data_IF_005877589163
#
_entry.id   IF_005877589163
#
_cell.length_a   1.000
_cell.length_b   1.000
_cell.length_c   1.000
_cell.angle_alpha   90.00
_cell.angle_beta   90.00
_cell.angle_gamma   90.00
#
_symmetry.space_group_name_H-M   'P 1'
#
loop_
_entity.id
_entity.type
_entity.pdbx_description
1 polymer ?
#
# COMPACT_ATOMS: atom_id res chain seq x y z
N UNK A 1 27.05 -88.04 10.88
CA UNK A 1 26.48 -86.71 10.37
C UNK A 1 27.28 -86.59 8.84
N UNK A 2 26.77 -86.31 7.91
CA UNK A 2 27.36 -86.29 6.40
C UNK A 2 27.80 -85.40 6.46
N UNK A 3 29.14 -85.00 6.29
CA UNK A 3 30.04 -85.74 4.76
C UNK A 3 29.81 -84.50 3.46
N UNK A 4 30.57 -83.25 3.17
CA UNK A 4 31.13 -82.88 2.32
C UNK A 4 31.48 -83.85 1.11
N UNK A 5 31.18 -83.25 -0.10
CA UNK A 5 31.54 -83.67 -1.37
C UNK A 5 30.54 -83.04 -2.59
N UNK A 6 30.68 -83.04 -3.79
CA UNK A 6 32.40 -82.63 -4.68
C UNK A 6 31.52 -82.18 -6.49
N UNK A 7 32.78 -81.27 -6.91
CA UNK A 7 32.21 -81.07 -8.24
C UNK A 7 31.81 -81.79 -8.96
N UNK A 8 31.68 -80.80 -10.19
CA UNK A 8 31.10 -81.15 -11.69
C UNK A 8 30.59 -79.86 -12.51
N UNK A 9 30.55 -79.56 -13.72
CA UNK A 9 32.04 -78.96 -14.06
C UNK A 9 31.33 -78.88 -16.04
N UNK A 10 32.72 -78.09 -16.94
CA UNK A 10 32.38 -78.04 -18.18
C UNK A 10 31.80 -76.12 -18.03
N UNK A 11 32.64 -75.31 -19.21
CA UNK A 11 33.67 -74.94 -20.14
C UNK A 11 33.10 -74.22 -21.22
N UNK A 12 33.64 -72.79 -22.08
CA UNK A 12 33.55 -71.89 -22.83
C UNK A 12 31.85 -71.56 -22.40
N UNK A 13 32.07 -70.35 -22.71
CA UNK A 13 32.39 -69.44 -24.14
C UNK A 13 32.93 -68.11 -23.85
N UNK A 14 33.58 -66.92 -25.01
CA UNK A 14 34.14 -66.15 -24.84
C UNK A 14 33.24 -65.19 -25.67
N UNK A 15 32.91 -64.24 -25.69
CA UNK A 15 32.92 -62.58 -25.99
C UNK A 15 32.46 -61.83 -25.61
N UNK A 16 34.12 -60.52 -26.00
CA UNK A 16 34.05 -59.06 -26.21
C UNK A 16 33.16 -57.96 -25.98
N UNK A 17 33.84 -56.92 -25.58
CA UNK A 17 33.60 -55.49 -25.31
C UNK A 17 32.26 -54.79 -24.69
N UNK A 18 32.34 -53.60 -24.12
CA UNK A 18 33.52 -52.45 -24.79
C UNK A 18 33.12 -51.43 -23.41
N UNK A 19 34.12 -50.46 -23.22
CA UNK A 19 34.58 -49.30 -22.11
C UNK A 19 33.52 -47.76 -22.51
N UNK A 20 33.07 -47.26 -21.50
CA UNK A 20 33.11 -45.82 -21.78
C UNK A 20 33.37 -45.40 -20.16
N UNK A 21 34.39 -44.34 -20.07
CA UNK A 21 35.01 -44.07 -18.58
C UNK A 21 34.07 -42.63 -17.74
N UNK A 22 34.27 -42.63 -16.27
CA UNK A 22 33.67 -41.95 -15.40
C UNK A 22 34.68 -40.46 -15.94
N UNK A 23 33.85 -39.14 -15.45
CA UNK A 23 34.29 -37.58 -15.49
C UNK A 23 33.78 -37.04 -14.61
N UNK A 24 34.68 -36.76 -13.56
CA UNK A 24 34.25 -35.66 -11.96
C UNK A 24 34.82 -34.38 -12.67
N UNK A 25 34.90 -33.19 -12.00
CA UNK A 25 34.47 -31.79 -12.41
C UNK A 25 34.07 -31.17 -11.30
N UNK A 26 34.92 -30.30 -10.89
CA UNK A 26 34.68 -29.29 -9.79
C UNK A 26 33.84 -28.10 -9.86
N UNK A 27 33.22 -27.51 -9.11
CA UNK A 27 32.41 -26.37 -9.03
C UNK A 27 33.75 -25.14 -8.96
N UNK A 28 33.90 -24.43 -9.96
CA UNK A 28 34.68 -22.61 -9.31
C UNK A 28 33.44 -21.73 -9.55
N UNK A 29 34.19 -20.87 -8.44
CA UNK A 29 32.69 -20.26 -8.57
C UNK A 29 33.36 -18.63 -9.14
N UNK A 30 33.08 -18.51 -10.56
CA UNK A 30 33.41 -17.62 -10.89
C UNK A 30 32.62 -15.90 -11.01
N UNK A 31 33.54 -15.43 -10.32
CA UNK A 31 33.13 -13.92 -10.32
C UNK A 31 32.81 -12.44 -11.14
N UNK A 32 32.06 -12.43 -11.24
CA UNK A 32 31.59 -11.77 -12.66
C UNK A 32 31.93 -10.55 -12.46
N UNK A 33 33.08 -9.55 -12.98
CA UNK A 33 33.09 -8.46 -12.93
C UNK A 33 32.26 -7.51 -13.54
N UNK A 34 30.83 -7.09 -12.70
CA UNK A 34 30.35 -5.31 -13.47
C UNK A 34 30.34 -5.03 -14.27
N UNK A 35 29.59 -4.87 -15.65
CA UNK A 35 29.76 -4.08 -16.53
C UNK A 35 29.78 -2.63 -16.56
N UNK A 36 30.80 -2.02 -17.14
CA UNK A 36 30.92 -0.35 -16.96
C UNK A 36 30.18 0.12 -17.91
N UNK A 37 28.72 0.90 -16.88
CA UNK A 37 27.58 1.64 -17.76
C UNK A 37 27.80 2.71 -18.27
N UNK A 38 27.80 2.55 -19.36
CA UNK A 38 27.99 3.65 -20.86
C UNK A 38 27.08 4.80 -20.64
N UNK A 39 27.27 6.36 -19.95
CA UNK A 39 26.49 7.53 -19.79
C UNK A 39 25.84 7.78 -20.42
N UNK A 40 26.45 7.70 -22.21
CA UNK A 40 25.63 8.29 -23.28
C UNK A 40 25.44 7.23 -24.41
N UNK A 41 24.09 6.66 -24.57
CA UNK A 41 23.41 5.47 -25.48
C UNK A 41 22.30 4.86 -25.12
N UNK A 42 22.01 3.72 -25.98
CA UNK A 42 20.68 2.84 -25.51
C UNK A 42 21.67 1.79 -24.70
N UNK A 43 21.10 1.25 -23.80
CA UNK A 43 21.51 0.28 -22.82
C UNK A 43 21.94 -0.78 -23.67
N UNK A 44 22.84 -2.16 -23.70
CA UNK A 44 22.97 -3.04 -24.08
C UNK A 44 22.01 -4.06 -23.64
N UNK A 45 21.67 -5.16 -24.10
CA UNK A 45 20.88 -6.19 -23.70
C UNK A 45 21.83 -6.75 -22.70
N UNK A 46 23.51 -6.84 -22.54
CA UNK A 46 24.39 -7.24 -20.51
C UNK A 46 23.65 -5.69 -20.27
N UNK A 47 23.68 -4.57 -20.28
CA UNK A 47 23.95 -3.76 -18.93
C UNK A 47 22.31 -3.81 -18.53
N UNK A 48 21.25 -3.92 -19.77
CA UNK A 48 20.00 -4.15 -18.97
C UNK A 48 19.42 -5.98 -18.51
N UNK A 49 20.12 -6.36 -19.00
CA UNK A 49 20.18 -7.76 -18.26
C UNK A 49 20.88 -7.53 -16.73
N UNK A 50 21.94 -7.13 -16.50
CA UNK A 50 22.14 -7.08 -15.41
C UNK A 50 22.15 -5.93 -14.63
N UNK A 51 20.97 -4.45 -15.16
CA UNK A 51 20.17 -3.27 -14.57
C UNK A 51 18.89 -4.64 -14.15
N UNK A 52 18.33 -5.31 -14.78
CA UNK A 52 17.07 -6.28 -14.53
C UNK A 52 17.74 -7.26 -13.63
N UNK A 53 19.28 -7.56 -13.39
CA UNK A 53 19.64 -8.53 -12.56
C UNK A 53 19.65 -7.65 -11.18
N UNK A 54 20.05 -6.72 -10.88
CA UNK A 54 19.82 -5.58 -9.68
C UNK A 54 18.54 -5.54 -9.37
N UNK A 55 17.85 -5.06 -9.92
CA UNK A 55 16.06 -5.29 -9.84
C UNK A 55 16.09 -6.63 -9.20
N UNK A 56 16.08 -8.02 -9.51
CA UNK A 56 15.59 -8.82 -9.58
C UNK A 56 16.45 -9.33 -8.01
N UNK A 57 17.80 -8.87 -7.91
CA UNK A 57 18.78 -9.32 -6.56
C UNK A 57 17.56 -9.12 -5.43
N UNK A 58 16.57 -8.49 -5.25
CA UNK A 58 15.97 -7.71 -4.06
C UNK A 58 14.61 -8.72 -4.24
N UNK A 59 13.87 -9.42 -5.02
CA UNK A 59 12.95 -9.86 -5.24
C UNK A 59 12.60 -11.60 -5.00
N UNK A 60 12.61 -12.32 -4.43
CA UNK A 60 10.90 -12.77 -4.01
C UNK A 60 10.31 -13.91 -5.26
N UNK A 61 9.22 -14.46 -3.91
CA UNK A 61 8.48 -15.65 -4.53
C UNK A 61 8.06 -15.52 -5.87
N UNK A 62 7.26 -16.22 -6.33
CA UNK A 62 6.09 -16.26 -7.64
C UNK A 62 5.01 -15.57 -7.31
N UNK A 63 4.43 -15.03 -5.60
CA UNK A 63 3.93 -14.25 -5.21
C UNK A 63 4.11 -12.87 -5.33
N UNK A 64 5.35 -12.66 -5.10
CA UNK A 64 5.92 -11.46 -4.68
C UNK A 64 6.66 -11.30 -3.12
N UNK A 65 6.92 -12.66 -2.49
CA UNK A 65 6.82 -12.76 -0.96
C UNK A 65 8.60 -12.89 -0.72
N UNK A 66 8.82 -12.65 0.60
CA UNK A 66 10.42 -12.96 0.67
C UNK A 66 10.65 -14.03 2.05
N UNK A 67 9.65 -13.74 2.87
CA UNK A 67 9.04 -15.02 3.43
C UNK A 67 10.67 -14.50 4.81
N UNK A 68 10.09 -13.62 6.06
CA UNK A 68 11.66 -13.06 6.81
C UNK A 68 11.40 -14.48 8.02
N UNK A 69 12.23 -15.09 8.20
CA UNK A 69 12.13 -16.32 8.68
C UNK A 69 12.82 -16.19 10.64
N UNK A 70 11.87 -15.83 10.99
CA UNK A 70 11.98 -15.54 12.85
C UNK A 70 11.71 -16.49 13.38
N UNK A 71 13.17 -16.77 14.21
CA UNK A 71 12.78 -17.55 15.38
C UNK A 71 13.02 -16.89 16.49
N UNK A 72 12.21 -17.63 17.30
CA UNK A 72 11.77 -17.28 18.99
C UNK A 72 13.05 -17.72 19.98
N UNK A 73 13.75 -16.76 20.59
CA UNK A 73 14.62 -16.89 21.46
C UNK A 73 14.10 -18.20 22.78
N UNK A 74 14.94 -19.09 22.79
CA UNK A 74 14.44 -19.98 24.10
C UNK A 74 14.58 -19.66 25.14
N UNK A 75 13.56 -19.53 25.78
CA UNK A 75 13.53 -18.79 27.32
C UNK A 75 12.60 -17.30 27.00
N UNK A 76 12.19 -16.96 26.12
CA UNK A 76 11.41 -15.68 25.74
C UNK A 76 9.95 -16.42 26.33
N UNK A 77 9.18 -15.15 27.00
CA UNK A 77 7.58 -16.06 27.68
C UNK A 77 6.68 -14.87 27.27
N UNK A 78 5.60 -14.95 26.77
CA UNK A 78 5.03 -13.97 26.65
C UNK A 78 3.46 -14.41 27.47
N UNK A 79 2.85 -13.35 27.42
CA UNK A 79 1.59 -13.05 28.38
C UNK A 79 0.39 -14.04 27.17
N UNK A 80 0.45 -13.41 26.55
CA UNK A 80 -0.88 -14.69 25.81
C UNK A 80 -0.24 -14.59 24.13
N UNK A 81 -0.92 -15.45 23.29
CA UNK A 81 -0.50 -15.71 21.76
C UNK A 81 -0.34 -14.90 20.91
N UNK A 82 -1.80 -13.31 21.22
CA UNK A 82 -1.25 -12.48 20.85
C UNK A 82 -0.14 -11.45 20.53
N UNK A 83 0.45 -11.24 21.97
CA UNK A 83 2.11 -10.38 22.00
C UNK A 83 3.19 -11.25 21.30
N UNK A 84 2.89 -13.35 21.20
CA UNK A 84 3.94 -13.96 20.39
C UNK A 84 3.56 -13.49 19.24
N UNK A 85 2.58 -13.45 18.87
CA UNK A 85 2.45 -13.24 16.86
C UNK A 85 2.99 -11.91 17.08
N UNK A 86 2.69 -10.79 17.38
CA UNK A 86 3.26 -9.65 17.20
C UNK A 86 4.70 -9.01 17.39
N UNK A 87 5.12 -10.13 18.02
CA UNK A 87 6.20 -10.57 18.44
C UNK A 87 7.61 -10.82 17.17
N UNK A 88 6.59 -11.65 16.49
CA UNK A 88 6.78 -12.37 15.21
C UNK A 88 6.61 -11.01 14.53
N UNK A 89 5.88 -10.85 14.15
CA UNK A 89 5.38 -9.43 12.70
C UNK A 89 6.69 -8.19 13.12
N UNK A 90 6.59 -7.59 14.22
CA UNK A 90 7.82 -6.55 14.37
C UNK A 90 8.96 -6.79 14.57
N UNK A 91 9.61 -7.87 14.63
CA UNK A 91 10.45 -8.84 14.02
C UNK A 91 10.77 -9.22 13.04
N UNK A 92 9.75 -9.59 11.82
CA UNK A 92 10.05 -9.23 10.52
C UNK A 92 9.86 -7.92 9.99
N UNK A 93 9.70 -6.96 10.71
CA UNK A 93 9.24 -5.95 10.00
C UNK A 93 10.95 -4.98 10.35
N UNK A 94 11.06 -5.43 11.71
CA UNK A 94 12.42 -5.03 12.13
C UNK A 94 13.70 -5.14 10.99
N UNK A 95 13.60 -6.57 10.55
CA UNK A 95 14.34 -7.33 9.39
C UNK A 95 14.23 -6.25 8.47
N UNK A 96 12.83 -5.84 8.10
CA UNK A 96 12.71 -5.62 6.69
C UNK A 96 12.73 -3.84 6.87
N UNK A 97 13.46 -3.32 7.87
CA UNK A 97 14.26 -2.30 7.46
C UNK A 97 15.14 -1.58 7.69
N UNK A 98 15.62 -1.27 7.11
CA UNK A 98 17.19 -1.11 6.19
C UNK A 98 17.74 0.84 6.70
N UNK A 99 17.06 1.61 7.36
CA UNK A 99 17.82 2.78 7.87
C UNK A 99 16.47 3.16 8.70
N UNK A 100 16.88 3.55 9.92
CA UNK A 100 16.01 4.04 10.56
C UNK A 100 17.12 5.46 11.49
N UNK A 101 16.84 6.86 10.95
CA UNK A 101 18.13 7.77 11.01
C UNK A 101 17.72 8.02 12.32
N UNK A 102 16.52 8.12 13.10
CA UNK A 102 15.83 8.56 14.82
C UNK A 102 15.96 7.97 15.42
N UNK A 103 16.53 6.16 14.92
CA UNK A 103 16.80 5.15 16.15
C UNK A 103 15.25 4.48 16.67
N UNK A 104 14.27 5.09 16.26
CA UNK A 104 12.96 4.42 16.38
C UNK A 104 12.74 3.20 17.13
N UNK A 105 12.81 2.24 16.09
CA UNK A 105 12.54 0.85 16.41
C UNK A 105 13.59 0.18 17.37
N UNK A 106 15.06 1.04 18.02
CA UNK A 106 16.18 0.84 18.44
C UNK A 106 15.64 -0.08 19.75
N UNK A 107 14.42 0.01 20.29
CA UNK A 107 13.76 -0.43 22.06
C UNK A 107 13.13 -1.42 21.27
N UNK A 108 12.66 -1.98 20.01
CA UNK A 108 11.98 -3.26 19.88
C UNK A 108 13.07 -4.53 19.77
N UNK A 109 13.20 -4.70 21.21
CA UNK A 109 14.33 -6.24 21.87
C UNK A 109 13.62 -6.77 22.70
N UNK A 110 13.53 -7.87 22.91
CA UNK A 110 12.78 -8.74 24.08
C UNK A 110 11.30 -8.84 23.95
N UNK A 111 10.20 -9.60 24.95
CA UNK A 111 9.50 -10.32 24.65
C UNK A 111 8.34 -9.19 24.58
N UNK A 112 8.53 -8.12 25.22
CA UNK A 112 7.73 -6.89 25.99
C UNK A 112 6.88 -6.22 25.20
N UNK A 113 6.51 -6.61 23.77
CA UNK A 113 6.34 -5.52 22.73
C UNK A 113 5.26 -4.52 22.84
N UNK A 114 4.68 -4.71 23.96
CA UNK A 114 3.96 -3.24 24.28
C UNK A 114 5.06 -1.81 24.85
N UNK A 115 6.08 -2.14 25.14
CA UNK A 115 7.12 -1.22 25.48
C UNK A 115 7.75 -1.06 24.23
N UNK A 116 7.90 -1.14 22.91
CA UNK A 116 8.04 -0.88 21.44
C UNK A 116 7.86 0.62 21.37
N UNK A 117 8.79 1.12 20.81
CA UNK A 117 8.31 2.78 20.20
C UNK A 117 7.76 2.65 18.92
N UNK A 118 6.26 3.64 19.21
CA UNK A 118 5.15 3.61 18.42
C UNK A 118 4.57 2.24 18.29
N UNK A 119 4.76 1.12 19.31
CA UNK A 119 3.80 0.10 19.05
C UNK A 119 2.74 0.21 20.22
N UNK A 120 1.37 0.34 20.57
CA UNK A 120 0.32 0.59 21.34
C UNK A 120 -0.56 -0.60 21.24
N UNK A 121 -0.43 -0.85 22.80
CA UNK A 121 -1.32 -2.37 23.20
C UNK A 121 -2.83 -1.48 23.68
N UNK A 122 -3.78 -2.35 23.58
CA UNK A 122 -4.97 -2.05 24.42
C UNK A 122 -5.47 -3.47 24.86
N UNK A 123 -6.58 -3.65 25.65
CA UNK A 123 -7.13 -4.69 26.06
C UNK A 123 -7.98 -5.66 25.19
N UNK A 124 -7.88 -6.40 24.77
CA UNK A 124 -8.53 -7.50 23.41
C UNK A 124 -10.02 -7.15 23.31
N UNK A 125 -10.35 -6.84 21.97
CA UNK A 125 -12.18 -6.73 21.91
C UNK A 125 -12.97 -8.01 22.03
N UNK A 126 -12.33 -9.12 22.41
CA UNK A 126 -13.57 -10.44 22.86
C UNK A 126 -13.00 -10.70 23.93
N UNK A 127 -11.80 -10.50 24.88
CA UNK A 127 -11.55 -11.21 25.78
C UNK A 127 -10.91 -9.74 26.44
N UNK A 128 -11.24 -9.13 27.05
CA UNK A 128 -11.06 -7.67 28.19
C UNK A 128 -9.46 -7.88 29.32
N UNK A 129 -8.95 -9.36 29.67
CA UNK A 129 -8.55 -9.44 30.61
C UNK A 129 -7.37 -9.82 29.97
N UNK A 130 -6.96 -9.96 28.87
CA UNK A 130 -6.13 -9.99 28.13
C UNK A 130 -5.49 -9.03 27.45
N UNK A 131 -3.92 -8.08 27.04
CA UNK A 131 -3.80 -7.21 26.41
C UNK A 131 -3.82 -7.76 24.70
N UNK A 132 -3.46 -6.93 23.95
CA UNK A 132 -3.21 -7.01 22.30
C UNK A 132 -2.52 -5.96 22.25
N UNK A 133 -1.39 -5.79 20.42
CA UNK A 133 -1.37 -4.63 19.79
C UNK A 133 -2.61 -4.30 19.21
N UNK A 134 -2.94 -3.07 19.62
CA UNK A 134 -4.15 -2.47 18.75
C UNK A 134 -3.70 -1.22 18.03
N UNK A 135 -3.18 -0.48 18.17
CA UNK A 135 -2.08 0.61 17.21
C UNK A 135 -0.74 0.38 17.05
N UNK A 136 -0.10 1.04 15.91
CA UNK A 136 0.83 1.41 15.38
C UNK A 136 0.89 2.18 15.01
N UNK A 137 1.97 3.74 15.21
CA UNK A 137 2.17 4.69 15.15
C UNK A 137 3.96 5.19 14.52
N UNK A 138 4.42 4.97 13.72
CA UNK A 138 5.83 5.60 13.14
C UNK A 138 5.31 6.71 12.75
N UNK A 139 4.77 8.00 12.62
CA UNK A 139 5.00 8.87 11.89
C UNK A 139 6.09 9.67 12.14
N UNK A 140 6.36 10.23 10.91
CA UNK A 140 7.74 11.28 10.74
C UNK A 140 9.23 10.59 10.76
N UNK A 141 8.89 9.48 11.31
CA UNK A 141 10.34 8.44 11.77
C UNK A 141 11.20 8.59 10.46
N UNK A 142 11.00 8.77 8.91
CA UNK A 142 12.01 8.61 7.76
C UNK A 142 12.57 7.54 7.64
N UNK A 143 11.97 6.23 8.25
CA UNK A 143 12.47 4.49 8.34
C UNK A 143 12.31 4.40 6.49
N UNK A 144 13.53 3.73 6.30
CA UNK A 144 13.53 2.92 5.32
C UNK A 144 13.22 1.53 4.92
N UNK A 145 12.44 0.69 4.10
CA UNK A 145 12.54 -0.57 4.55
C UNK A 145 11.10 -0.91 3.53
N UNK A 146 10.31 -2.06 3.79
CA UNK A 146 9.19 -2.53 3.79
C UNK A 146 8.58 -2.89 4.04
N UNK A 147 6.87 -3.40 4.42
CA UNK A 147 6.07 -4.08 4.66
C UNK A 147 6.39 -5.24 4.26
N UNK A 148 6.19 -6.19 5.39
CA UNK A 148 6.30 -8.04 5.25
C UNK A 148 5.23 -8.62 5.23
N UNK A 149 4.78 -9.61 4.73
CA UNK A 149 3.42 -10.32 4.97
C UNK A 149 3.53 -10.57 6.35
N UNK A 150 4.25 -11.33 7.17
CA UNK A 150 4.32 -11.20 8.70
C UNK A 150 3.37 -10.52 9.71
N UNK A 151 3.44 -8.81 9.25
CA UNK A 151 3.16 -7.87 9.97
C UNK A 151 1.40 -7.93 9.54
N UNK A 152 0.62 -8.97 8.89
CA UNK A 152 -0.61 -9.84 9.06
C UNK A 152 -0.75 -10.58 10.06
N UNK A 153 -0.17 -10.37 11.06
CA UNK A 153 -0.25 -11.33 12.46
C UNK A 153 -0.89 -10.74 13.27
N UNK A 154 -0.76 -9.20 12.94
CA UNK A 154 -1.46 -7.75 14.15
C UNK A 154 -2.89 -8.05 13.61
N UNK A 155 -3.65 -9.09 14.21
CA UNK A 155 -5.07 -9.11 13.85
C UNK A 155 -6.12 -8.51 14.83
N UNK A 156 -5.80 -7.67 15.39
CA UNK A 156 -6.30 -6.90 16.31
C UNK A 156 -6.24 -5.42 16.47
N UNK A 157 -5.28 -5.10 14.90
CA UNK A 157 -5.28 -3.60 14.77
C UNK A 157 -5.97 -3.26 14.61
N UNK A 158 -6.37 -1.81 14.89
CA UNK A 158 -7.46 -0.60 15.07
C UNK A 158 -6.72 0.63 14.26
N UNK A 159 -5.53 0.82 14.11
CA UNK A 159 -4.64 2.15 13.95
C UNK A 159 -3.35 1.50 13.25
N UNK A 160 -3.08 2.22 11.92
CA UNK A 160 -1.79 1.42 11.69
C UNK A 160 -1.70 3.13 10.79
N UNK A 161 -0.62 3.82 11.35
CA UNK A 161 -0.19 5.23 10.76
C UNK A 161 1.80 4.97 10.53
N UNK A 162 2.06 5.35 9.41
CA UNK A 162 3.16 5.28 8.82
C UNK A 162 3.71 6.78 7.97
N UNK A 163 3.13 7.67 8.39
CA UNK A 163 2.94 9.21 7.39
C UNK A 163 4.29 9.61 7.28
N UNK A 164 5.06 10.05 6.65
CA UNK A 164 6.27 10.71 6.29
C UNK A 164 7.38 9.41 6.58
N UNK A 165 7.60 8.42 5.87
CA UNK A 165 8.46 7.62 6.21
C UNK A 165 8.90 7.39 4.30
N UNK A 166 10.07 6.37 4.37
CA UNK A 166 10.83 5.43 2.76
C UNK A 166 10.25 4.50 2.43
N UNK A 167 9.26 3.45 3.11
CA UNK A 167 8.83 2.59 3.35
C UNK A 167 8.38 2.10 1.89
N UNK A 168 8.63 0.97 0.86
CA UNK A 168 8.54 1.08 -0.50
C UNK A 168 7.99 -0.31 -1.07
N UNK A 169 7.63 -0.45 -1.98
CA UNK A 169 7.20 -1.84 -2.50
C UNK A 169 5.42 -1.91 -2.46
N UNK A 170 5.06 -3.41 -2.62
CA UNK A 170 3.37 -3.18 -2.45
C UNK A 170 2.71 -3.49 -1.13
N UNK A 171 1.65 -2.89 -0.88
CA UNK A 171 0.95 -3.22 0.77
C UNK A 171 0.38 -4.63 0.46
N UNK A 172 0.78 -5.46 1.97
CA UNK A 172 0.90 -6.92 1.83
C UNK A 172 -0.47 -7.53 1.97
N UNK A 173 -0.77 -8.33 0.99
CA UNK A 173 -2.07 -9.04 0.59
C UNK A 173 -2.70 -9.81 1.77
N UNK A 174 -1.60 -10.50 2.93
CA UNK A 174 -1.99 -10.18 4.23
C UNK A 174 -2.74 -9.61 5.44
N UNK A 175 -2.71 -7.88 4.84
CA UNK A 175 -3.58 -7.02 5.50
C UNK A 175 -5.01 -7.67 5.74
N UNK A 176 -5.77 -8.35 4.82
CA UNK A 176 -6.95 -8.70 4.42
C UNK A 176 -7.29 -9.50 6.10
N UNK A 177 -6.66 -9.73 6.98
CA UNK A 177 -6.82 -10.25 8.20
C UNK A 177 -7.19 -9.49 9.25
N UNK A 178 -6.44 -7.86 8.96
CA UNK A 178 -6.89 -7.24 9.71
C UNK A 178 -8.17 -6.50 10.17
N UNK A 179 -9.41 -7.31 10.58
CA UNK A 179 -10.88 -7.55 10.82
C UNK A 179 -11.06 -5.92 10.78
N UNK A 180 -10.15 -5.64 12.36
CA UNK A 180 -10.79 -4.70 13.27
C UNK A 180 -9.78 -3.08 12.92
N UNK A 181 -9.14 -3.33 11.36
CA UNK A 181 -8.88 -1.93 11.09
C UNK A 181 -9.32 -0.59 10.94
N UNK A 182 -9.69 0.27 11.54
CA UNK A 182 -10.26 1.44 11.22
C UNK A 182 -9.74 2.76 10.93
N UNK A 183 -8.22 2.63 11.03
CA UNK A 183 -7.30 3.82 10.52
C UNK A 183 -6.12 3.46 9.93
N UNK A 184 -6.14 3.79 8.44
CA UNK A 184 -4.98 3.22 7.89
C UNK A 184 -4.34 4.60 6.96
N UNK A 185 -3.12 4.81 7.51
CA UNK A 185 -2.72 6.18 7.40
C UNK A 185 -1.03 5.51 6.38
N UNK A 186 -1.03 5.26 4.89
CA UNK A 186 0.36 5.01 4.37
C UNK A 186 1.14 6.26 3.65
N UNK A 187 0.63 7.28 4.23
CA UNK A 187 0.52 8.67 3.16
C UNK A 187 2.04 9.19 3.12
N UNK A 188 2.86 10.03 2.63
CA UNK A 188 4.14 10.11 2.31
C UNK A 188 5.31 9.30 2.49
N UNK A 189 5.00 8.25 1.18
CA UNK A 189 5.76 6.99 1.62
C UNK A 189 6.45 6.65 -0.07
N UNK A 190 6.88 5.76 -0.12
CA UNK A 190 7.41 5.08 -1.88
C UNK A 190 6.42 4.32 -1.94
N UNK A 191 5.31 3.96 -1.65
CA UNK A 191 4.21 2.62 -2.07
C UNK A 191 4.08 2.82 -3.32
N UNK A 192 4.63 2.15 -4.59
CA UNK A 192 4.29 1.50 -5.94
C UNK A 192 3.27 0.25 -6.10
N UNK A 193 2.92 0.52 -7.63
CA UNK A 193 1.95 -0.72 -8.37
C UNK A 193 0.66 0.01 -7.77
N UNK A 194 -0.30 -1.10 -8.21
CA UNK A 194 -1.69 -0.74 -8.69
C UNK A 194 -2.05 -0.33 -6.67
N UNK A 195 -3.72 0.05 -7.05
CA UNK A 195 -4.18 0.75 -6.12
C UNK A 195 -4.83 -0.81 -4.97
N UNK A 196 -4.09 -0.77 -4.00
CA UNK A 196 -4.23 -1.87 -2.37
C UNK A 196 -5.50 -2.19 -2.35
N UNK A 197 -6.00 -3.09 -3.22
CA UNK A 197 -7.24 -4.19 -2.94
C UNK A 197 -7.83 -4.33 -1.65
N UNK A 198 -6.45 -4.73 -1.17
CA UNK A 198 -6.46 -6.01 0.25
C UNK A 198 -7.47 -4.94 1.08
N UNK A 199 -7.48 -3.04 0.74
CA UNK A 199 -8.37 -2.13 1.91
C UNK A 199 -9.78 -2.74 1.82
N UNK A 200 -9.97 -2.85 0.50
CA UNK A 200 -11.39 -3.43 0.32
C UNK A 200 -11.85 -4.23 0.96
N UNK A 201 -11.40 -5.24 1.47
CA UNK A 201 -11.54 -6.43 2.53
C UNK A 201 -11.49 -6.43 4.26
N UNK A 202 -11.24 -4.95 4.40
CA UNK A 202 -11.15 -4.45 6.18
C UNK A 202 -12.72 -3.91 6.05
N UNK A 203 -13.36 -4.54 7.04
CA UNK A 203 -14.96 -4.37 7.18
C UNK A 203 -15.44 -3.32 8.07
N UNK A 204 -13.68 -2.55 8.86
CA UNK A 204 -14.26 -1.44 9.51
C UNK A 204 -13.77 -0.56 9.41
N UNK A 205 -13.24 -0.20 8.51
CA UNK A 205 -11.88 0.49 7.76
C UNK A 205 -12.90 2.13 7.83
N UNK A 206 -12.35 3.16 8.37
CA UNK A 206 -13.32 4.15 7.88
C UNK A 206 -12.63 5.96 7.38
N UNK A 207 -10.94 5.36 7.75
CA UNK A 207 -9.92 6.49 7.15
C UNK A 207 -9.00 5.60 6.61
N UNK A 208 -9.05 6.19 5.36
CA UNK A 208 -8.21 5.60 3.93
C UNK A 208 -7.21 7.09 3.80
N UNK A 209 -5.71 6.96 4.06
CA UNK A 209 -4.86 7.76 3.49
C UNK A 209 -3.59 7.20 2.64
N UNK A 210 -3.68 7.17 1.28
CA UNK A 210 -2.75 7.25 0.23
C UNK A 210 -1.82 7.98 -0.33
N UNK A 211 -2.12 9.29 0.35
CA UNK A 211 -1.59 10.23 -0.64
C UNK A 211 0.07 10.92 -0.51
N UNK A 212 0.70 11.08 -1.43
CA UNK A 212 2.22 11.37 -1.65
C UNK A 212 2.85 9.83 -1.64
N UNK A 213 1.95 9.42 -2.74
CA UNK A 213 2.99 7.56 -3.23
C UNK A 213 3.40 7.58 -4.71
N UNK A 214 3.14 6.57 -4.89
CA UNK A 214 4.04 6.09 -6.20
C UNK A 214 3.12 4.91 -6.58
N UNK A 215 1.60 4.99 -6.43
CA UNK A 215 0.30 4.05 -6.67
C UNK A 215 -0.22 4.45 -7.91
N UNK A 216 -0.22 3.57 -9.03
CA UNK A 216 -0.99 4.00 -10.35
C UNK A 216 -2.11 2.99 -11.22
N UNK A 217 -2.59 3.18 -12.28
CA UNK A 217 -3.25 2.36 -12.69
C UNK A 217 -5.00 2.93 -12.20
N UNK A 218 -5.99 2.00 -12.10
CA UNK A 218 -7.06 2.33 -11.83
C UNK A 218 -7.72 2.58 -10.58
N UNK A 219 -8.48 2.97 -9.66
CA UNK A 219 -9.33 3.03 -8.74
C UNK A 219 -10.34 1.94 -8.57
N UNK A 220 -10.54 1.07 -7.95
CA UNK A 220 -11.50 -0.41 -8.24
C UNK A 220 -12.98 1.05 -7.56
N UNK A 221 -13.82 0.56 -8.27
CA UNK A 221 -15.24 0.96 -8.64
C UNK A 221 -15.81 0.75 -6.95
N UNK A 222 -15.52 -0.18 -6.07
CA UNK A 222 -15.65 -0.62 -5.42
C UNK A 222 -15.31 -0.05 -3.65
N UNK A 223 -14.26 0.79 -4.05
CA UNK A 223 -13.91 1.72 -2.97
C UNK A 223 -15.21 2.38 -3.04
N UNK A 224 -15.83 3.03 -3.61
CA UNK A 224 -17.49 3.84 -3.39
C UNK A 224 -18.28 3.57 -2.80
N UNK A 225 -18.58 2.13 -2.91
CA UNK A 225 -19.18 1.22 -1.49
C UNK A 225 -19.06 1.35 -0.60
N UNK A 226 -17.82 1.28 -0.15
CA UNK A 226 -17.54 1.15 1.20
C UNK A 226 -18.55 2.08 2.29
N UNK A 227 -18.58 1.99 3.26
CA UNK A 227 -18.74 2.83 4.15
C UNK A 227 -18.00 3.35 4.93
N UNK A 228 -16.91 3.90 4.00
CA UNK A 228 -15.63 4.80 4.63
C UNK A 228 -16.08 6.23 5.03
N UNK A 229 -15.57 7.24 5.72
CA UNK A 229 -15.55 8.66 5.95
C UNK A 229 -14.88 9.79 5.68
N UNK A 230 -13.55 9.36 5.57
CA UNK A 230 -12.64 9.59 4.40
C UNK A 230 -11.79 9.24 3.82
N UNK A 231 -11.17 9.78 2.39
CA UNK A 231 -10.48 9.09 1.09
C UNK A 231 -9.34 9.97 0.87
N UNK A 232 -8.35 9.58 1.23
CA UNK A 232 -6.80 10.61 0.51
C UNK A 232 -6.13 10.19 -0.61
N UNK A 233 -6.43 10.06 -1.51
CA UNK A 233 -5.30 9.23 -2.91
C UNK A 233 -4.63 10.45 -3.75
N UNK A 234 -4.81 11.62 -2.74
CA UNK A 234 -4.12 12.34 -4.00
C UNK A 234 -2.63 12.56 -4.45
N UNK A 235 -1.65 13.02 -5.11
CA UNK A 235 -0.22 12.99 -5.49
C UNK A 235 -0.25 11.47 -5.44
N UNK A 236 -0.67 10.79 -6.57
CA UNK A 236 0.06 9.42 -6.89
C UNK A 236 -0.20 9.23 -8.39
N UNK A 237 0.06 8.34 -8.91
CA UNK A 237 -0.10 7.90 -11.02
C UNK A 237 -1.65 7.11 -10.94
N UNK A 238 -2.75 7.18 -10.20
CA UNK A 238 -3.72 7.18 -10.31
C UNK A 238 -4.34 7.47 -11.66
N UNK A 239 -5.18 6.28 -12.90
CA UNK A 239 -5.82 6.91 -14.56
C UNK A 239 -6.62 6.18 -14.39
N UNK A 240 -7.97 6.96 -14.19
CA UNK A 240 -9.61 6.44 -14.07
C UNK A 240 -10.53 7.52 -14.46
N UNK A 241 -11.35 7.26 -14.40
CA UNK A 241 -12.45 7.90 -15.30
C UNK A 241 -13.69 7.30 -13.96
N UNK A 242 -14.37 8.82 -13.45
CA UNK A 242 -14.94 8.05 -11.92
C UNK A 242 -16.34 7.52 -12.59
N UNK A 243 -16.47 6.10 -11.63
CA UNK A 243 -17.54 5.64 -12.19
C UNK A 243 -18.79 6.24 -11.34
N UNK A 244 -19.98 5.49 -12.05
CA UNK A 244 -21.43 5.99 -11.69
C UNK A 244 -21.65 5.65 -9.84
N UNK A 245 -20.82 5.03 -9.58
CA UNK A 245 -21.18 4.34 -8.01
C UNK A 245 -20.20 5.44 -7.18
N UNK A 246 -19.85 6.74 -7.76
CA UNK A 246 -19.18 7.42 -6.95
C UNK A 246 -20.02 8.10 -5.96
N UNK A 247 -20.87 8.22 -6.57
CA UNK A 247 -22.54 9.02 -5.97
C UNK A 247 -22.72 8.16 -4.46
N UNK A 248 -22.22 6.94 -4.61
CA UNK A 248 -22.84 5.85 -3.22
C UNK A 248 -21.73 6.17 -2.03
N UNK A 249 -20.86 6.57 -2.13
CA UNK A 249 -19.86 7.11 -1.06
C UNK A 249 -20.25 7.97 0.19
N UNK A 250 -20.68 7.51 1.21
CA UNK A 250 -21.31 8.05 2.57
C UNK A 250 -20.18 9.34 3.01
N UNK A 251 -18.38 9.29 2.26
CA UNK A 251 -17.28 9.79 2.76
C UNK A 251 -17.98 11.72 3.21
N UNK A 252 -17.35 11.96 4.40
CA UNK A 252 -17.19 13.30 4.74
C UNK A 252 -16.29 14.37 3.75
N UNK A 253 -14.90 13.49 3.52
CA UNK A 253 -14.18 14.06 2.69
C UNK A 253 -13.25 13.27 1.58
N UNK A 254 -13.33 13.85 0.70
CA UNK A 254 -12.73 13.20 -0.67
C UNK A 254 -11.56 14.01 -1.27
N UNK A 255 -10.11 13.24 -1.65
CA UNK A 255 -9.20 14.40 -2.36
C UNK A 255 -8.98 13.67 -3.20
N UNK A 256 -8.76 13.19 -4.20
CA UNK A 256 -8.61 13.02 -5.72
C UNK A 256 -7.50 13.67 -6.68
N UNK A 257 -7.38 15.41 -6.04
CA UNK A 257 -6.03 16.24 -6.63
C UNK A 257 -4.86 15.25 -7.05
N UNK A 258 -3.93 15.71 -8.09
CA UNK A 258 -2.34 15.70 -8.80
C UNK A 258 -2.65 14.42 -8.68
N UNK A 259 -3.38 14.24 -9.73
CA UNK A 259 -3.32 12.43 -10.49
C UNK A 259 -3.74 12.35 -11.79
N UNK A 260 -3.93 12.06 -12.61
CA UNK A 260 -4.57 11.56 -14.07
C UNK A 260 -6.00 11.17 -14.21
N UNK A 261 -6.87 11.24 -13.61
CA UNK A 261 -8.11 10.90 -13.32
C UNK A 261 -8.78 11.79 -15.11
N UNK A 262 -9.74 11.29 -15.42
CA UNK A 262 -10.15 12.14 -16.95
C UNK A 262 -11.67 11.47 -17.02
N UNK A 263 -11.95 12.06 -18.01
CA UNK A 263 -13.87 11.62 -18.12
C UNK A 263 -14.31 12.62 -18.00
N UNK A 264 -15.92 12.67 -17.22
CA UNK A 264 -16.62 13.65 -16.97
C UNK A 264 -16.83 13.39 -15.39
N UNK A 265 -17.03 14.17 -14.83
CA UNK A 265 -17.74 14.47 -13.19
C UNK A 265 -19.20 13.33 -13.11
N UNK A 266 -19.08 12.18 -12.86
CA UNK A 266 -20.91 12.10 -13.06
C UNK A 266 -22.04 12.46 -11.91
N UNK A 267 -22.94 12.23 -12.34
CA UNK A 267 -24.14 13.24 -11.95
C UNK A 267 -24.36 12.61 -10.48
N UNK A 268 -23.94 11.41 -10.31
CA UNK A 268 -23.79 10.73 -8.96
C UNK A 268 -23.50 11.29 -7.93
N UNK A 269 -22.69 11.90 -7.91
CA UNK A 269 -21.71 13.35 -6.88
C UNK A 269 -22.77 13.36 -6.12
N UNK A 270 -23.96 14.51 -6.76
CA UNK A 270 -25.20 15.25 -5.90
C UNK A 270 -25.66 14.65 -5.57
N UNK A 271 -25.31 13.17 -5.05
CA UNK A 271 -25.74 11.68 -3.85
C UNK A 271 -25.09 11.60 -2.81
N UNK A 272 -24.19 12.71 -2.59
CA UNK A 272 -22.99 12.31 -1.30
C UNK A 272 -23.59 13.77 0.32
N UNK A 273 -24.56 12.83 0.19
CA UNK A 273 -25.57 14.13 1.23
C UNK A 273 -24.78 14.26 2.30
N UNK A 274 -23.35 13.61 2.80
CA UNK A 274 -22.52 13.75 3.92
C UNK A 274 -21.41 14.69 3.11
N UNK A 275 -21.01 14.89 2.40
CA UNK A 275 -19.84 15.28 1.98
C UNK A 275 -19.85 17.01 2.39
N UNK A 276 -18.45 17.09 2.96
CA UNK A 276 -18.13 17.96 3.47
C UNK A 276 -17.03 18.99 2.37
N UNK A 277 -16.02 18.17 2.32
CA UNK A 277 -14.85 18.35 0.68
C UNK A 277 -14.46 17.56 0.22
N UNK A 278 -14.23 18.24 -0.90
CA UNK A 278 -14.10 17.78 -2.84
C UNK A 278 -13.24 18.41 -3.33
N UNK A 279 -11.82 17.50 -3.29
CA UNK A 279 -10.99 18.13 -3.68
C UNK A 279 -10.70 17.41 -5.13
N UNK A 280 -10.89 18.03 -6.13
CA UNK A 280 -10.54 17.14 -7.88
C UNK A 280 -9.37 18.17 -8.57
N UNK A 281 -8.77 18.94 -7.84
CA UNK A 281 -8.24 19.67 -8.60
C UNK A 281 -6.80 18.80 -9.36
N UNK A 282 -6.24 19.78 -10.56
CA UNK A 282 -4.69 19.24 -11.00
C UNK A 282 -4.95 17.73 -11.68
N UNK A 283 -6.28 17.04 -12.14
CA UNK A 283 -6.80 16.46 -12.80
C UNK A 283 -6.72 16.81 -14.53
N UNK A 284 -6.93 15.75 -15.29
CA UNK A 284 -7.62 15.67 -16.43
C UNK A 284 -9.67 15.61 -17.28
N UNK A 285 -10.13 16.16 -16.01
CA UNK A 285 -11.03 16.16 -16.20
C UNK A 285 -11.90 17.28 -16.72
N UNK A 286 -13.15 16.43 -17.62
CA UNK A 286 -13.34 17.28 -18.88
C UNK A 286 -15.10 17.66 -18.55
N UNK A 287 -15.00 18.20 -20.01
CA UNK A 287 -17.17 18.76 -20.19
C UNK A 287 -17.13 19.65 -19.20
N UNK A 288 -18.55 19.79 -19.37
CA UNK A 288 -19.44 20.66 -18.40
C UNK A 288 -19.40 20.06 -16.31
N UNK A 289 -19.49 20.42 -15.59
CA UNK A 289 -20.28 20.12 -14.05
C UNK A 289 -21.46 19.79 -14.58
N UNK A 290 -21.90 18.69 -14.23
CA UNK A 290 -23.22 18.15 -13.68
C UNK A 290 -24.28 19.16 -12.88
N UNK A 291 -24.98 19.63 -12.96
CA UNK A 291 -26.08 20.94 -12.26
C UNK A 291 -26.74 19.59 -11.07
N UNK A 292 -26.46 18.34 -10.85
CA UNK A 292 -26.53 17.45 -9.47
C UNK A 292 -25.87 18.12 -8.45
N UNK A 293 -24.46 19.14 -8.79
CA UNK A 293 -23.54 18.92 -7.39
C UNK A 293 -24.23 20.15 -7.08
N UNK A 294 -25.48 20.78 -7.22
CA UNK A 294 -26.01 21.71 -6.22
C UNK A 294 -26.77 21.36 -5.17
N UNK A 295 -27.34 20.02 -5.21
CA UNK A 295 -27.46 19.18 -3.96
C UNK A 295 -26.48 18.94 -2.96
N UNK A 296 -25.02 19.32 -3.29
CA UNK A 296 -24.27 19.21 -2.13
C UNK A 296 -24.00 20.08 -0.82
N UNK A 297 -25.22 20.16 -0.03
CA UNK A 297 -25.56 21.49 0.45
C UNK A 297 -24.37 21.40 1.77
N UNK A 298 -24.16 20.56 2.30
CA UNK A 298 -22.87 20.11 3.45
C UNK A 298 -21.70 20.95 2.49
N UNK A 299 -21.38 20.83 1.76
CA UNK A 299 -20.10 21.18 1.45
C UNK A 299 -19.19 22.43 1.25
N UNK A 300 -18.47 22.46 2.20
CA UNK A 300 -17.51 23.83 2.54
C UNK A 300 -16.63 23.95 1.32
N UNK A 301 -15.77 22.73 0.25
CA UNK A 301 -14.98 22.56 -0.12
C UNK A 301 -15.01 22.43 -1.20
N UNK A 302 -15.42 22.96 -2.35
CA UNK A 302 -15.40 22.80 -4.13
C UNK A 302 -14.06 23.07 -4.78
N UNK A 303 -13.36 22.34 -4.84
CA UNK A 303 -11.99 22.73 -5.63
C UNK A 303 -12.62 21.60 -7.11
N UNK A 304 -12.11 21.85 -8.09
CA UNK A 304 -12.05 21.45 -9.70
C UNK A 304 -10.78 22.22 -10.15
N UNK A 305 -9.84 22.55 -9.72
CA UNK A 305 -8.85 24.00 -10.61
C UNK A 305 -8.26 22.84 -11.41
N UNK A 306 -7.27 23.81 -12.31
CA UNK A 306 -6.50 23.23 -13.22
C UNK A 306 -6.90 21.71 -13.62
N UNK A 307 -8.26 21.32 -14.14
CA UNK A 307 -8.70 20.70 -14.69
C UNK A 307 -9.13 21.30 -16.57
N UNK A 308 -9.75 20.56 -17.19
CA UNK A 308 -10.24 20.97 -18.71
C UNK A 308 -11.86 20.84 -18.93
N UNK A 309 -12.35 21.31 -17.83
CA UNK A 309 -13.62 21.60 -17.61
C UNK A 309 -14.02 22.36 -18.59
N UNK A 310 -15.26 22.77 -19.38
CA UNK A 310 -15.90 23.39 -19.92
C UNK A 310 -16.98 23.86 -19.82
N UNK A 311 -18.02 24.99 -20.63
CA UNK A 311 -19.36 25.38 -20.06
C UNK A 311 -19.44 26.43 -19.32
N UNK A 312 -20.60 26.80 -18.56
CA UNK A 312 -20.85 27.58 -17.88
C UNK A 312 -20.64 26.58 -16.40
N UNK A 313 -20.46 27.74 -15.60
CA UNK A 313 -20.86 27.09 -14.22
C UNK A 313 -22.67 26.55 -13.73
N UNK A 314 -23.15 25.41 -13.59
CA UNK A 314 -24.56 25.41 -13.34
C UNK A 314 -24.73 26.50 -12.27
N UNK A 315 -26.42 26.79 -12.75
CA UNK A 315 -26.65 27.65 -12.24
C UNK A 315 -27.32 27.07 -10.53
N UNK A 316 -27.16 25.63 -10.58
CA UNK A 316 -28.02 24.95 -9.31
C UNK A 316 -26.45 25.22 -8.03
N UNK A 317 -25.32 25.43 -8.17
CA UNK A 317 -24.39 25.94 -7.41
C UNK A 317 -24.78 26.24 -6.45
N UNK A 318 -25.49 27.84 -6.67
CA UNK A 318 -26.21 28.47 -5.38
C UNK A 318 -26.91 27.56 -4.60
N UNK A 319 -27.68 26.36 -4.91
CA UNK A 319 -28.17 25.34 -3.82
C UNK A 319 -26.63 24.59 -2.91
N UNK A 320 -25.34 25.03 -2.68
CA UNK A 320 -24.19 24.85 -1.93
C UNK A 320 -24.15 25.97 -0.91
N UNK A 321 -25.26 25.73 -0.02
CA UNK A 321 -25.82 26.31 1.19
C UNK A 321 -23.78 27.02 2.08
N UNK A 322 -23.43 26.12 2.12
CA UNK A 322 -21.79 26.17 2.97
C UNK A 322 -20.89 26.45 2.14
N UNK A 323 -20.88 26.61 1.06
CA UNK A 323 -19.41 26.80 -0.01
C UNK A 323 -18.43 27.82 0.69
N UNK A 324 -17.71 28.02 1.10
CA UNK A 324 -16.55 28.93 0.84
C UNK A 324 -16.26 29.82 0.40
N UNK A 325 -16.41 31.20 -0.43
CA UNK A 325 -16.30 32.14 -1.31
C UNK A 325 -14.72 31.68 -1.74
N UNK A 326 -13.75 31.44 -1.41
CA UNK A 326 -12.18 31.04 -1.43
C UNK A 326 -11.98 29.60 -2.20
N UNK A 327 -12.70 28.61 -2.04
CA UNK A 327 -12.93 27.42 -2.18
C UNK A 327 -13.58 26.86 -4.06
N UNK A 328 -14.08 27.50 -4.08
CA UNK A 328 -14.53 27.45 -5.78
C UNK A 328 -14.18 28.01 -6.67
N UNK A 329 -12.30 28.50 -6.64
CA UNK A 329 -11.75 28.81 -7.63
C UNK A 329 -11.24 27.75 -8.78
N UNK A 330 -11.61 27.66 -9.81
CA UNK A 330 -11.15 27.37 -11.21
C UNK A 330 -10.10 28.40 -11.66
N UNK A 331 -8.84 28.55 -11.71
CA UNK A 331 -8.32 29.26 -12.61
C UNK A 331 -8.62 29.19 -14.30
N UNK A 332 -9.49 30.46 -14.50
CA UNK A 332 -9.82 30.50 -15.46
C UNK A 332 -11.37 31.87 -15.67
N UNK A 333 -11.53 32.18 -14.75
CA UNK A 333 -12.41 33.71 -14.44
C UNK A 333 -13.89 33.13 -14.10
N UNK A 334 -13.80 32.72 -12.90
CA UNK A 334 -15.17 32.27 -12.82
C UNK A 334 -15.93 33.20 -10.95
N UNK A 335 -16.32 34.51 -10.85
CA UNK A 335 -16.34 35.18 -9.74
C UNK A 335 -18.21 34.79 -9.68
N UNK A 336 -17.91 34.63 -8.47
CA UNK A 336 -19.36 34.13 -7.86
C UNK A 336 -20.28 34.74 -8.33
N UNK A 337 -21.65 34.23 -8.98
CA UNK A 337 -22.95 35.29 -9.02
C UNK A 337 -23.90 35.83 -7.79
N UNK A 338 -23.18 36.31 -7.00
CA UNK A 338 -23.66 36.57 -5.06
C UNK A 338 -22.77 37.54 -4.62
N UNK A 339 -22.68 38.92 -5.13
CA UNK A 339 -22.87 39.75 -4.31
C UNK A 339 -21.45 40.01 -3.09
N UNK A 340 -20.78 41.04 -3.35
CA UNK A 340 -20.06 41.09 -1.84
C UNK A 340 -20.77 41.68 -0.37
N UNK A 341 -20.44 41.16 0.31
CA UNK A 341 -20.91 42.13 1.57
C UNK A 341 -19.82 42.26 2.73
N UNK A 342 -19.38 43.69 1.97
CA UNK A 342 -17.92 44.00 2.45
C UNK A 342 -18.30 45.21 4.28
N UNK A 343 -18.07 43.96 5.20
CA UNK A 343 -18.48 44.47 6.41
C UNK A 343 -17.25 45.20 7.31
N UNK A 344 -17.38 46.63 6.86
CA UNK A 344 -17.12 47.65 7.61
C UNK A 344 -16.03 48.17 7.32
N UNK A 345 -16.07 49.55 6.93
CA UNK A 345 -15.43 50.97 7.18
C UNK A 345 -16.58 52.42 7.19
N UNK A 346 -17.42 52.54 8.31
CA UNK A 346 -17.65 54.23 8.87
C UNK A 346 -18.32 53.94 9.99
#
# INVERSE_FOLDING_TARGET
MKKRNTNFFFLLLVITLSLLPSLSLSDEVASEIPPAISSRGTLTHAEVSYLRRRQLLYYKDAAGDRGENITIPPGFVFENSRLRDAYIALQAWKQAIISDPFNVTGNWTGPDVCTYEGVFCAPAPDNKTIRTVAGVDLNHADIAGYLPEELGLLRDLAIFHINSNRFCGMVPRTFKIWKRLYELDLSNNRFAGPFPNVTLQMPKLKFLDLRFNEFEGTVPKELFDKDLDAIFINHNRFRFELPDNFGNSPVSVIVLANNNFHGCVPASLGNMTNLEEIIMMNNGFRSCLPPEIGRLRNATVFDVSFNQLMGPLPDTIGGMEELSAESACAEGGWAMPGGFVEAGEV
#
